data_IF_517261032550
#
_entry.id   IF_517261032550
#
_cell.length_a   1.000
_cell.length_b   1.000
_cell.length_c   1.000
_cell.angle_alpha   90.00
_cell.angle_beta   90.00
_cell.angle_gamma   90.00
#
_symmetry.space_group_name_H-M   'P 1'
#
loop_
_entity.id
_entity.type
_entity.pdbx_description
1 polymer ?
#
# COMPACT_ATOMS: atom_id res chain seq x y z
N UNK A 1 -1.19 8.33 20.48
CA UNK A 1 -1.96 7.71 19.55
C UNK A 1 -3.09 8.33 19.56
N UNK A 2 -4.16 8.75 20.82
CA UNK A 2 -5.29 9.78 20.69
C UNK A 2 -6.19 8.78 20.17
N UNK A 3 -6.16 7.02 20.65
CA UNK A 3 -6.96 5.98 20.13
C UNK A 3 -7.78 5.70 21.26
N UNK A 4 -9.38 5.32 21.10
CA UNK A 4 -10.72 5.77 22.15
C UNK A 4 -10.12 4.15 22.94
N UNK A 5 -10.36 4.17 24.27
CA UNK A 5 -9.89 3.09 24.77
C UNK A 5 -10.90 1.94 25.02
N UNK A 6 -12.28 2.07 23.80
CA UNK A 6 -12.71 1.14 23.83
C UNK A 6 -12.38 -0.18 22.64
N UNK A 7 -11.33 0.44 21.86
CA UNK A 7 -10.43 0.19 21.05
C UNK A 7 -9.60 -0.90 20.91
N UNK A 8 -9.25 -0.94 22.42
CA UNK A 8 -7.39 -0.96 22.71
C UNK A 8 -7.81 -2.64 22.90
N UNK A 9 -8.53 -3.46 23.32
CA UNK A 9 -8.72 -5.16 22.99
C UNK A 9 -8.55 -5.14 21.52
N UNK A 10 -9.39 -4.85 20.81
CA UNK A 10 -9.14 -5.24 19.20
C UNK A 10 -8.03 -4.96 18.81
N UNK A 11 -7.19 -3.73 18.97
CA UNK A 11 -5.94 -3.99 18.65
C UNK A 11 -4.59 -4.47 19.35
N UNK A 12 -5.24 -5.29 20.36
CA UNK A 12 -4.20 -5.99 20.76
C UNK A 12 -4.65 -7.41 20.15
N UNK A 13 -5.62 -7.62 20.13
CA UNK A 13 -6.00 -8.79 19.09
C UNK A 13 -5.44 -8.76 18.20
N UNK A 14 -5.60 -8.25 17.17
CA UNK A 14 -4.66 -7.75 15.70
C UNK A 14 -3.91 -7.86 15.78
N UNK A 15 -2.89 -6.95 16.79
CA UNK A 15 -1.25 -6.92 16.92
C UNK A 15 -0.89 -8.84 17.27
N UNK A 16 -1.35 -9.06 18.30
CA UNK A 16 -0.88 -10.68 18.83
C UNK A 16 -1.33 -11.60 17.78
N UNK A 17 -1.98 -11.15 16.66
CA UNK A 17 -2.53 -12.65 15.95
C UNK A 17 -1.31 -13.15 14.70
N UNK A 18 -1.17 -14.33 14.81
CA UNK A 18 -0.14 -15.16 14.27
C UNK A 18 -0.90 -16.16 13.71
N UNK A 19 -0.38 -16.28 12.07
CA UNK A 19 0.80 -15.17 11.49
C UNK A 19 -0.43 -14.52 11.86
N UNK A 20 -0.02 -13.39 11.42
CA UNK A 20 0.08 -12.31 10.63
C UNK A 20 -0.57 -11.67 9.79
N UNK A 21 -2.23 -11.08 9.27
CA UNK A 21 -2.91 -11.22 7.88
C UNK A 21 -3.31 -10.36 8.02
N UNK A 22 -3.70 -9.56 6.53
CA UNK A 22 -4.81 -8.44 6.38
C UNK A 22 -3.71 -7.25 6.14
N UNK A 23 -2.36 -7.27 6.23
CA UNK A 23 -1.68 -6.16 5.88
C UNK A 23 -1.05 -6.38 4.30
N UNK A 24 -1.70 -5.70 2.85
CA UNK A 24 -1.52 -5.71 1.54
C UNK A 24 -0.33 -4.72 1.19
N UNK A 25 -0.56 -3.81 1.43
CA UNK A 25 1.09 -2.86 1.21
C UNK A 25 0.95 -1.55 2.09
N UNK A 26 1.55 -1.06 1.98
CA UNK A 26 2.27 0.37 2.62
C UNK A 26 3.01 1.63 1.98
N UNK A 27 3.27 2.89 2.28
CA UNK A 27 4.13 3.65 1.44
C UNK A 27 5.12 4.20 2.58
N UNK A 28 6.29 4.61 2.00
CA UNK A 28 7.30 5.08 2.84
C UNK A 28 7.67 6.73 1.97
N UNK A 29 7.34 7.91 2.88
CA UNK A 29 7.26 8.94 2.56
C UNK A 29 8.89 9.71 2.95
N UNK A 30 9.41 9.15 1.85
CA UNK A 30 11.38 9.90 1.99
C UNK A 30 11.77 11.04 1.25
N UNK A 31 13.01 11.70 2.35
CA UNK A 31 13.62 12.79 1.51
C UNK A 31 14.29 12.56 1.51
N UNK A 32 15.33 12.48 -0.37
CA UNK A 32 16.04 12.58 -0.60
C UNK A 32 16.63 13.02 -2.03
N UNK A 33 17.89 14.03 -1.90
CA UNK A 33 18.37 14.98 -3.07
C UNK A 33 19.17 14.21 -4.14
N UNK A 34 19.55 12.68 -3.87
CA UNK A 34 20.95 12.26 -4.74
C UNK A 34 21.73 12.64 -4.26
N UNK A 35 22.79 12.02 -4.52
CA UNK A 35 24.03 11.25 -4.27
C UNK A 35 25.07 12.77 -3.99
N UNK A 36 24.84 13.70 -5.08
CA UNK A 36 26.01 14.68 -5.27
C UNK A 36 25.00 15.79 -4.83
N UNK A 37 24.37 15.61 -4.26
CA UNK A 37 23.22 17.07 -3.88
C UNK A 37 24.14 18.23 -3.01
N UNK A 38 24.36 19.49 -3.17
CA UNK A 38 24.67 20.31 -2.75
C UNK A 38 25.00 20.55 -1.24
N UNK A 39 23.38 20.15 -0.81
CA UNK A 39 23.05 20.03 0.95
C UNK A 39 23.29 19.09 1.53
N UNK A 40 24.88 18.24 1.97
CA UNK A 40 24.90 17.01 2.98
C UNK A 40 23.65 15.95 3.38
N UNK A 41 23.05 16.84 4.01
CA UNK A 41 22.02 16.27 4.73
C UNK A 41 20.61 15.71 3.84
N UNK A 42 20.79 15.96 2.18
CA UNK A 42 19.86 15.56 1.30
C UNK A 42 20.66 14.13 0.61
N UNK A 43 21.90 13.96 0.90
CA UNK A 43 22.86 12.83 0.32
C UNK A 43 22.42 11.44 0.88
N UNK A 44 21.67 11.24 2.07
CA UNK A 44 21.68 10.63 2.45
C UNK A 44 19.48 10.19 2.80
N UNK A 45 19.11 9.32 1.97
CA UNK A 45 17.81 9.10 2.15
C UNK A 45 16.87 9.08 3.90
N UNK A 46 16.29 9.77 4.04
CA UNK A 46 15.63 10.01 4.98
C UNK A 46 14.23 9.57 5.23
N UNK A 47 13.76 8.79 5.77
CA UNK A 47 12.05 8.33 5.93
C UNK A 47 11.32 9.04 6.75
N UNK A 48 10.55 10.13 6.47
CA UNK A 48 9.77 11.12 7.26
C UNK A 48 8.22 10.53 7.68
N UNK A 49 7.69 9.58 7.05
CA UNK A 49 6.23 8.61 7.28
C UNK A 49 6.26 7.58 6.80
N UNK A 50 5.65 6.37 7.86
CA UNK A 50 5.25 5.40 6.89
C UNK A 50 3.77 5.26 6.98
N UNK A 51 3.12 5.67 5.88
CA UNK A 51 1.63 5.49 5.85
C UNK A 51 1.02 4.58 5.04
N UNK A 52 0.53 3.81 6.16
CA UNK A 52 0.04 2.26 6.30
C UNK A 52 -1.12 1.73 6.67
N UNK A 53 -1.69 2.42 6.55
CA UNK A 53 -3.38 2.33 7.00
C UNK A 53 -4.52 2.52 5.41
N UNK A 54 -4.12 3.72 4.98
CA UNK A 54 -4.76 4.08 3.47
C UNK A 54 -3.62 5.09 2.71
N UNK A 55 -2.39 4.52 2.24
CA UNK A 55 -1.38 4.42 1.72
C UNK A 55 -2.39 5.00 -0.05
N UNK A 56 -1.81 6.79 -0.79
CA UNK A 56 -2.22 7.09 -1.64
C UNK A 56 -1.88 6.85 -2.64
N UNK A 57 -2.13 7.09 -3.54
CA UNK A 57 -1.08 7.24 -5.20
C UNK A 57 -0.71 5.76 -5.85
N UNK A 58 -1.76 4.88 -5.31
CA UNK A 58 -0.95 3.33 -5.94
C UNK A 58 -1.35 2.88 -7.19
N UNK A 59 -2.23 3.85 -7.98
CA UNK A 59 -2.46 3.46 -9.50
C UNK A 59 -1.38 4.26 -10.52
N UNK A 60 -1.44 5.38 -9.56
CA UNK A 60 -0.43 6.08 -10.52
C UNK A 60 1.37 5.83 -10.54
N UNK A 61 1.46 5.07 -9.33
CA UNK A 61 2.96 4.56 -9.51
C UNK A 61 2.88 3.03 -9.72
N UNK A 62 1.61 2.32 -9.22
CA UNK A 62 1.96 1.20 -10.17
C UNK A 62 1.31 0.91 -11.77
N UNK A 63 0.78 1.84 -11.92
CA UNK A 63 0.42 1.96 -13.92
C UNK A 63 0.54 2.98 -14.39
N UNK A 64 -0.06 4.00 -14.33
CA UNK A 64 0.07 4.97 -14.50
C UNK A 64 1.47 5.64 -15.02
N UNK A 65 2.04 5.84 -14.27
CA UNK A 65 3.55 6.48 -14.52
C UNK A 65 3.68 5.35 -16.08
N UNK A 66 4.26 3.90 -15.62
CA UNK A 66 4.41 3.03 -16.80
C UNK A 66 3.74 3.45 -17.94
N UNK A 67 3.17 3.42 -18.28
CA UNK A 67 2.03 3.95 -19.42
C UNK A 67 1.90 4.59 -19.97
N UNK A 68 2.64 6.67 -19.26
CA UNK A 68 3.38 7.07 -19.60
C UNK A 68 4.81 7.30 -20.15
N UNK A 69 5.54 6.47 -19.67
CA UNK A 69 6.81 6.19 -20.57
C UNK A 69 6.69 5.53 -21.40
N UNK A 70 5.74 4.30 -21.39
CA UNK A 70 5.50 3.51 -22.27
C UNK A 70 5.03 3.89 -23.78
N UNK A 71 4.37 5.47 -23.92
CA UNK A 71 3.80 6.31 -24.40
C UNK A 71 4.54 7.41 -24.88
N UNK A 72 5.59 7.97 -24.22
CA UNK A 72 6.64 8.92 -24.66
C UNK A 72 7.65 8.40 -24.68
N UNK A 73 8.48 7.39 -24.41
CA UNK A 73 10.01 7.11 -24.16
C UNK A 73 10.82 7.81 -23.41
N UNK A 74 10.71 8.51 -22.72
CA UNK A 74 10.73 9.63 -21.65
C UNK A 74 11.26 8.94 -20.48
N UNK A 75 12.62 8.29 -20.20
CA UNK A 75 13.13 7.41 -19.39
C UNK A 75 13.86 6.00 -19.60
N UNK A 76 14.21 5.86 -18.72
CA UNK A 76 15.15 4.27 -19.04
C UNK A 76 14.22 3.38 -18.39
N UNK A 77 13.76 3.14 -17.79
CA UNK A 77 13.02 2.55 -16.99
C UNK A 77 12.15 2.83 -15.02
N UNK A 78 10.92 2.36 -14.58
CA UNK A 78 10.31 2.48 -13.54
C UNK A 78 11.15 1.65 -12.38
N UNK A 79 11.98 0.43 -12.59
CA UNK A 79 11.74 -0.31 -11.79
C UNK A 79 10.89 -0.48 -10.92
N UNK A 80 9.91 -1.21 -11.22
CA UNK A 80 8.51 -1.16 -10.58
C UNK A 80 8.30 -2.59 -10.48
N UNK A 81 7.55 -3.51 -9.41
CA UNK A 81 7.56 -4.66 -8.97
C UNK A 81 6.22 -4.47 -8.16
N UNK A 82 5.00 -3.45 -8.62
CA UNK A 82 3.95 -3.51 -7.34
C UNK A 82 2.99 -4.24 -7.78
N UNK A 83 2.60 -4.48 -9.04
CA UNK A 83 1.40 -5.56 -9.16
C UNK A 83 1.69 -6.60 -8.79
N UNK A 84 3.05 -7.08 -9.02
CA UNK A 84 3.31 -8.55 -8.50
C UNK A 84 3.49 -8.79 -7.26
N UNK A 85 4.06 -7.69 -6.17
CA UNK A 85 3.49 -7.80 -4.98
C UNK A 85 2.48 -7.85 -4.19
N UNK A 86 1.39 -6.89 -4.42
CA UNK A 86 0.32 -6.94 -4.39
C UNK A 86 -0.36 -8.37 -4.85
N UNK A 87 -0.06 -9.19 -5.99
CA UNK A 87 -1.00 -10.18 -6.40
C UNK A 87 -0.32 -11.24 -5.41
N UNK A 88 1.00 -11.13 -4.61
CA UNK A 88 1.89 -12.43 -3.89
C UNK A 88 1.33 -11.76 -2.42
N UNK A 89 0.74 -10.63 -1.82
CA UNK A 89 0.38 -10.64 -0.74
C UNK A 89 -0.97 -11.21 -0.42
N UNK A 90 -1.56 -10.59 -1.58
CA UNK A 90 -3.13 -11.35 -1.57
C UNK A 90 -3.15 -12.98 -1.46
N UNK A 91 -2.64 -13.46 -2.94
CA UNK A 91 -2.19 -15.09 -2.26
C UNK A 91 -2.72 -15.73 -0.69
N UNK A 92 -0.94 -14.58 -0.41
CA UNK A 92 -0.81 -15.01 0.89
C UNK A 92 -1.86 -14.91 2.29
N UNK A 93 -2.38 -13.45 1.77
CA UNK A 93 -3.33 -13.30 2.61
C UNK A 93 -4.89 -14.03 2.70
N UNK A 94 -5.51 -13.84 1.53
CA UNK A 94 -6.53 -15.14 1.15
C UNK A 94 -5.97 -16.34 1.84
N UNK A 95 -4.84 -17.33 1.77
CA UNK A 95 -4.31 -18.44 2.09
C UNK A 95 -4.72 -18.55 3.62
N UNK A 96 -4.05 -17.73 4.46
CA UNK A 96 -3.80 -17.90 5.72
C UNK A 96 -5.29 -17.81 6.18
N UNK A 97 -5.99 -16.49 5.53
CA UNK A 97 -7.73 -16.89 5.82
C UNK A 97 -8.57 -17.78 5.39
N UNK A 98 -8.17 -18.46 5.02
CA UNK A 98 -9.41 -19.87 4.28
C UNK A 98 -8.79 -20.74 5.49
N UNK A 99 -7.68 -21.28 5.51
CA UNK A 99 -6.78 -21.61 6.95
C UNK A 99 -7.31 -21.62 7.87
N UNK A 100 -7.65 -20.34 8.70
CA UNK A 100 -7.96 -19.91 9.85
C UNK A 100 -8.91 -20.18 10.15
N UNK A 101 -9.83 -19.71 9.31
CA UNK A 101 -11.45 -19.63 8.78
C UNK A 101 -12.02 -20.80 9.25
N UNK A 102 -11.95 -21.93 8.01
CA UNK A 102 -11.79 -23.43 8.05
C UNK A 102 -12.66 -23.42 6.41
N UNK A 103 -13.12 -22.25 5.82
CA UNK A 103 -13.75 -22.27 4.50
C UNK A 103 -13.43 -21.15 3.54
N UNK A 104 -13.78 -21.21 2.32
CA UNK A 104 -13.95 -19.89 1.18
C UNK A 104 -14.28 -18.89 1.73
N UNK A 105 -13.45 -17.62 1.95
CA UNK A 105 -14.18 -16.15 2.07
C UNK A 105 -14.30 -15.60 0.77
N UNK A 106 -15.55 -14.39 0.88
CA UNK A 106 -15.38 -13.54 -0.04
C UNK A 106 -14.94 -11.98 0.53
N UNK A 107 -13.87 -11.23 -0.14
CA UNK A 107 -13.35 -10.13 0.03
C UNK A 107 -14.08 -8.96 -0.70
N UNK A 108 -14.76 -8.32 0.58
CA UNK A 108 -15.42 -7.03 -0.07
C UNK A 108 -14.71 -5.92 0.55
N UNK A 109 -15.07 -4.69 -0.48
CA UNK A 109 -14.20 -3.97 -1.12
C UNK A 109 -14.91 -2.66 -0.50
N UNK A 110 -14.54 -1.99 0.24
CA UNK A 110 -15.58 -0.44 0.99
C UNK A 110 -14.43 0.59 0.54
N UNK A 111 -15.09 1.45 0.53
CA UNK A 111 -14.97 2.93 0.48
C UNK A 111 -16.11 4.22 0.62
N UNK A 112 -14.97 4.97 1.09
CA UNK A 112 -15.83 6.34 1.93
C UNK A 112 -17.08 6.61 1.00
N UNK A 113 -18.05 7.03 1.14
CA UNK A 113 -19.20 7.38 0.33
C UNK A 113 -18.86 9.24 0.45
N UNK A 114 -18.73 9.88 -0.19
CA UNK A 114 -18.20 11.28 -0.08
C UNK A 114 -16.77 11.96 -0.46
N UNK A 115 -15.76 11.00 -0.68
CA UNK A 115 -14.48 11.33 -0.94
C UNK A 115 -14.54 12.35 -2.60
N UNK A 116 -14.53 13.21 -2.70
CA UNK A 116 -14.47 13.80 -3.59
C UNK A 116 -13.31 13.87 -5.03
N UNK A 117 -12.37 13.53 -4.69
CA UNK A 117 -11.14 12.95 -6.00
C UNK A 117 -11.22 11.74 -6.01
N UNK A 118 -11.88 10.87 -6.00
CA UNK A 118 -11.78 9.47 -6.38
C UNK A 118 -10.60 9.02 -6.31
N UNK A 119 -9.72 9.01 -5.50
CA UNK A 119 -8.61 8.25 -4.34
C UNK A 119 -8.68 7.48 -4.17
N UNK A 120 -9.69 6.79 -3.14
CA UNK A 120 -9.93 6.02 -2.18
C UNK A 120 -10.83 4.96 -3.44
N UNK A 121 -11.82 5.69 -4.39
CA UNK A 121 -12.16 4.67 -4.94
C UNK A 121 -10.99 3.76 -6.22
N UNK A 122 -10.48 4.86 -6.04
CA UNK A 122 -9.55 4.30 -7.72
C UNK A 122 -8.69 3.12 -6.85
N UNK A 123 -8.03 3.95 -5.78
CA UNK A 123 -7.10 2.87 -4.76
C UNK A 123 -7.65 1.34 -4.90
N UNK A 124 -9.19 1.57 -4.00
CA UNK A 124 -9.36 0.37 -3.87
C UNK A 124 -9.83 -0.77 -5.03
N UNK A 125 -10.32 0.10 -6.43
CA UNK A 125 -10.15 -0.83 -7.33
C UNK A 125 -8.56 -1.16 -8.24
N UNK A 126 -7.52 -0.78 -7.97
CA UNK A 126 -6.85 -1.36 -8.56
C UNK A 126 -6.16 -2.45 -7.54
N UNK A 127 -6.37 -2.38 -6.16
CA UNK A 127 -6.62 -3.66 -5.54
C UNK A 127 -7.05 -4.93 -5.76
N UNK A 128 -8.43 -4.16 -6.29
CA UNK A 128 -9.31 -5.25 -6.62
C UNK A 128 -9.14 -6.41 -8.05
N UNK A 129 -8.65 -5.72 -9.44
CA UNK A 129 -8.33 -6.18 -10.36
C UNK A 129 -7.45 -7.20 -10.96
N UNK A 130 -7.50 -8.59 -10.10
CA UNK A 130 -6.22 -9.03 -10.41
C UNK A 130 -6.87 -10.91 -10.62
#
# INVERSE_FOLDING_TARGET
MAISAFALQQIKESWNREPAWGSVYRRFDVCFGGLDHQDPRLRVPKCYEFNADTPTSLVEAASIQWLWLKQTGHGNDQLNSITERLIEAWKRDLTLIEQKLGHRITVHFAVGSGEPTGEDATNTTKVIIW
#
